data_IF_425664985746
#
_entry.id   IF_425664985746
#
_cell.length_a   1.000
_cell.length_b   1.000
_cell.length_c   1.000
_cell.angle_alpha   90.00
_cell.angle_beta   90.00
_cell.angle_gamma   90.00
#
_symmetry.space_group_name_H-M   'P 1'
#
loop_
_entity.id
_entity.type
_entity.pdbx_description
1 polymer ?
#
# COMPACT_ATOMS: atom_id res chain seq x y z
N UNK A 1 -79.50 -5.35 16.78
CA UNK A 1 -79.24 -5.17 15.34
C UNK A 1 -78.66 -4.68 14.52
N UNK A 2 -79.17 -2.73 14.83
CA UNK A 2 -78.37 -1.64 14.45
C UNK A 2 -76.92 -1.06 14.72
N UNK A 3 -76.75 -1.36 15.94
CA UNK A 3 -75.57 -1.55 16.78
C UNK A 3 -74.34 -2.76 15.75
N UNK A 4 -74.49 -3.78 16.14
CA UNK A 4 -73.82 -5.13 15.44
C UNK A 4 -73.34 -4.46 14.05
N UNK A 5 -74.41 -4.02 13.42
CA UNK A 5 -74.04 -3.58 11.44
C UNK A 5 -73.25 -2.25 11.19
N UNK A 6 -73.41 -1.52 12.66
CA UNK A 6 -72.71 0.03 12.31
C UNK A 6 -70.78 -0.78 12.84
N UNK A 7 -70.72 -1.25 13.94
CA UNK A 7 -69.72 -2.07 14.24
C UNK A 7 -68.76 -2.61 12.92
N UNK A 8 -69.72 -3.45 12.25
CA UNK A 8 -69.29 -4.31 10.81
C UNK A 8 -68.67 -2.94 9.98
N UNK A 9 -69.10 -2.30 9.80
CA UNK A 9 -69.25 -1.24 8.49
C UNK A 9 -68.42 -0.18 9.07
N UNK A 10 -67.89 0.04 10.39
CA UNK A 10 -66.62 0.28 10.75
C UNK A 10 -65.22 -0.75 10.92
N UNK A 11 -65.51 -1.51 11.21
CA UNK A 11 -64.34 -2.25 10.82
C UNK A 11 -63.82 -2.04 9.48
N UNK A 12 -65.23 -2.72 8.34
CA UNK A 12 -64.99 -2.63 7.06
C UNK A 12 -64.01 -1.37 6.21
N UNK A 13 -64.60 0.19 6.84
CA UNK A 13 -63.88 1.11 6.84
C UNK A 13 -62.37 1.30 7.03
N UNK A 14 -61.97 0.59 8.40
CA UNK A 14 -60.76 0.25 8.57
C UNK A 14 -59.65 -0.32 7.94
N UNK A 15 -60.85 -1.33 7.58
CA UNK A 15 -59.97 -2.65 6.67
C UNK A 15 -59.37 -1.85 5.67
N UNK A 16 -60.26 -1.02 5.37
CA UNK A 16 -60.07 -0.13 3.41
C UNK A 16 -58.94 0.53 3.67
N UNK A 17 -58.94 1.40 4.64
CA UNK A 17 -58.01 2.75 4.90
C UNK A 17 -56.61 1.81 5.49
N UNK A 18 -56.41 1.00 6.24
CA UNK A 18 -55.62 0.05 6.21
C UNK A 18 -54.49 -0.15 4.82
N UNK A 19 -55.52 -0.51 4.30
CA UNK A 19 -54.86 -1.77 2.57
C UNK A 19 -54.58 -0.04 1.87
N UNK A 20 -55.29 1.18 1.80
CA UNK A 20 -54.78 2.43 1.40
C UNK A 20 -53.28 2.66 2.21
N UNK A 21 -52.94 2.62 3.71
CA UNK A 21 -52.00 3.32 3.76
C UNK A 21 -51.04 2.45 3.31
N UNK A 22 -51.12 0.99 3.26
CA UNK A 22 -50.01 0.00 3.25
C UNK A 22 -49.40 0.31 1.46
N UNK A 23 -50.30 0.61 0.77
CA UNK A 23 -49.92 0.97 -0.69
C UNK A 23 -49.55 1.99 -0.67
N UNK A 24 -49.81 3.13 0.11
CA UNK A 24 -49.00 4.22 -0.03
C UNK A 24 -47.46 4.15 0.76
N UNK A 25 -47.53 3.68 1.79
CA UNK A 25 -45.76 3.25 1.89
C UNK A 25 -45.05 2.35 1.41
N UNK A 26 -46.03 1.17 0.61
CA UNK A 26 -44.96 0.72 -0.11
C UNK A 26 -44.43 1.64 -1.51
N UNK A 27 -45.74 2.27 -2.38
CA UNK A 27 -44.97 3.68 -3.36
C UNK A 27 -43.98 4.27 -2.44
N UNK A 28 -44.34 4.72 -1.13
CA UNK A 28 -42.51 5.68 -0.67
C UNK A 28 -41.65 4.91 -0.79
N UNK A 29 -41.64 3.83 0.06
CA UNK A 29 -40.69 2.93 -0.14
C UNK A 29 -40.23 2.35 -1.08
N UNK A 30 -40.71 1.72 -2.76
CA UNK A 30 -40.31 1.73 -3.96
C UNK A 30 -39.56 2.76 -4.11
N UNK A 31 -39.95 4.41 -4.26
CA UNK A 31 -39.57 5.26 -4.62
C UNK A 31 -38.51 5.71 -4.20
N UNK A 32 -38.00 5.18 -2.86
CA UNK A 32 -36.89 5.53 -2.13
C UNK A 32 -35.84 4.86 -2.07
N UNK A 33 -35.73 3.07 -2.55
CA UNK A 33 -35.07 2.31 -3.48
C UNK A 33 -34.69 2.60 -4.54
N UNK A 34 -35.52 3.21 -5.51
CA UNK A 34 -35.32 3.60 -6.62
C UNK A 34 -34.18 4.89 -6.85
N UNK A 35 -34.91 6.15 -6.43
CA UNK A 35 -33.27 7.10 -5.37
C UNK A 35 -31.55 6.65 -5.26
N UNK A 36 -31.93 5.53 -4.50
CA UNK A 36 -30.89 4.54 -3.93
C UNK A 36 -29.99 4.21 -4.88
N UNK A 37 -31.29 3.29 -5.57
CA UNK A 37 -30.12 2.32 -7.15
C UNK A 37 -29.40 3.64 -7.75
N UNK A 38 -30.53 4.58 -8.29
CA UNK A 38 -29.42 5.36 -9.00
C UNK A 38 -28.23 5.84 -8.54
N UNK A 39 -28.58 6.76 -7.40
CA UNK A 39 -27.20 7.28 -6.51
C UNK A 39 -26.09 6.26 -6.48
N UNK A 40 -26.35 4.43 -6.31
CA UNK A 40 -25.34 3.74 -6.08
C UNK A 40 -25.15 3.42 -7.63
N UNK A 41 -25.54 3.65 -8.67
CA UNK A 41 -25.31 3.59 -10.37
C UNK A 41 -24.22 4.50 -10.48
N UNK A 42 -24.77 5.92 -10.25
CA UNK A 42 -23.90 7.07 -10.61
C UNK A 42 -22.33 6.87 -9.70
N UNK A 43 -22.37 6.49 -8.44
CA UNK A 43 -21.50 6.06 -7.54
C UNK A 43 -20.59 5.34 -7.74
N UNK A 44 -21.03 4.08 -8.58
CA UNK A 44 -20.71 3.02 -9.30
C UNK A 44 -19.50 3.38 -10.50
N UNK A 45 -20.13 4.20 -11.24
CA UNK A 45 -19.86 5.08 -12.04
C UNK A 45 -18.94 5.70 -12.05
N UNK A 46 -19.19 6.33 -11.37
CA UNK A 46 -17.65 7.27 -10.85
C UNK A 46 -16.39 6.71 -10.28
N UNK A 47 -16.59 5.92 -9.76
CA UNK A 47 -15.91 4.99 -8.92
C UNK A 47 -14.99 3.79 -10.33
N UNK A 48 -15.72 3.87 -11.14
CA UNK A 48 -14.91 3.06 -12.25
C UNK A 48 -14.36 3.84 -13.08
N UNK A 49 -14.46 5.33 -13.23
CA UNK A 49 -13.76 6.53 -14.12
C UNK A 49 -12.59 6.48 -13.52
N UNK A 50 -12.24 6.68 -12.09
CA UNK A 50 -11.53 6.85 -10.99
C UNK A 50 -10.59 6.08 -11.49
N UNK A 51 -10.74 4.70 -10.87
CA UNK A 51 -10.16 3.62 -11.14
C UNK A 51 -9.64 2.93 -12.89
N UNK A 52 -9.80 3.38 -13.59
CA UNK A 52 -9.90 3.45 -14.98
C UNK A 52 -8.04 4.45 -15.16
N UNK A 53 -8.58 6.04 -14.62
CA UNK A 53 -7.23 6.32 -14.68
C UNK A 53 -5.97 6.55 -14.13
N UNK A 54 -6.41 5.62 -12.41
CA UNK A 54 -5.93 4.84 -11.51
C UNK A 54 -5.19 3.98 -12.31
N UNK A 55 -5.47 3.22 -13.11
CA UNK A 55 -4.77 1.89 -13.91
C UNK A 55 -3.90 2.10 -15.01
N UNK A 56 -4.41 3.65 -15.79
CA UNK A 56 -3.87 4.23 -16.66
C UNK A 56 -2.24 4.58 -16.55
N UNK A 57 -2.36 5.63 -14.94
CA UNK A 57 -1.31 5.97 -14.17
C UNK A 57 -0.53 4.84 -14.11
N UNK A 58 -0.41 4.04 -13.54
CA UNK A 58 0.24 2.65 -12.81
C UNK A 58 1.07 1.84 -14.54
N UNK A 59 -0.04 1.89 -15.44
CA UNK A 59 0.20 1.43 -16.31
C UNK A 59 1.71 2.45 -17.22
N UNK A 60 1.08 3.42 -17.28
CA UNK A 60 2.39 4.54 -17.72
C UNK A 60 3.87 4.69 -16.84
N UNK A 61 3.38 4.59 -15.37
CA UNK A 61 4.79 3.82 -14.59
C UNK A 61 5.42 2.88 -14.83
N UNK A 62 4.72 1.33 -15.01
CA UNK A 62 5.12 0.05 -14.94
C UNK A 62 5.97 0.11 -16.48
N UNK A 63 5.97 1.15 -17.38
CA UNK A 63 6.26 1.30 -19.16
C UNK A 63 7.32 2.23 -18.90
N UNK A 64 7.32 3.47 -17.80
CA UNK A 64 8.46 3.46 -18.17
C UNK A 64 10.31 3.15 -17.35
N UNK A 65 9.44 2.18 -16.57
CA UNK A 65 10.28 1.74 -15.39
C UNK A 65 11.06 0.31 -16.54
N UNK A 66 10.11 0.02 -16.97
CA UNK A 66 10.24 -1.37 -18.27
C UNK A 66 11.80 -0.69 -18.38
N UNK A 67 11.28 0.32 -19.84
CA UNK A 67 11.61 1.12 -20.63
C UNK A 67 13.52 1.50 -19.48
N UNK A 68 13.47 1.68 -18.49
CA UNK A 68 14.82 2.61 -17.63
C UNK A 68 15.42 1.25 -17.40
N UNK A 69 14.47 -0.06 -17.15
CA UNK A 69 15.68 -1.17 -16.71
C UNK A 69 16.08 -1.25 -17.88
N UNK A 70 15.30 -1.91 -19.45
CA UNK A 70 16.20 -2.28 -20.72
C UNK A 70 17.29 -1.43 -20.63
N UNK A 71 17.38 -0.06 -20.43
CA UNK A 71 18.16 0.78 -21.14
C UNK A 71 19.57 0.72 -20.19
N UNK A 72 19.19 0.40 -18.93
CA UNK A 72 20.65 0.03 -17.66
C UNK A 72 20.89 -1.35 -18.06
N UNK A 73 20.10 -2.40 -18.60
CA UNK A 73 20.69 -3.67 -18.65
C UNK A 73 21.21 -3.65 -19.55
N UNK A 74 21.58 -2.55 -21.01
CA UNK A 74 21.72 -2.66 -22.25
C UNK A 74 23.45 -1.95 -21.80
N UNK A 75 23.41 -1.07 -21.03
CA UNK A 75 24.67 -0.38 -20.56
C UNK A 75 25.33 -1.50 -19.96
N UNK A 76 24.85 -2.16 -18.91
CA UNK A 76 25.72 -3.62 -18.17
C UNK A 76 26.02 -4.73 -19.21
N UNK A 77 25.49 -4.63 -20.70
CA UNK A 77 25.62 -5.56 -21.18
C UNK A 77 26.59 -5.56 -22.44
N UNK A 78 26.97 -3.91 -22.76
CA UNK A 78 28.42 -3.16 -22.97
C UNK A 78 29.79 -4.32 -22.62
N UNK A 79 30.12 -4.94 -23.16
CA UNK A 79 31.11 -6.35 -22.64
C UNK A 79 32.32 -4.80 -22.65
N UNK A 80 32.75 -4.83 -21.14
CA UNK A 80 33.83 -4.32 -21.10
C UNK A 80 34.94 -4.67 -21.67
N UNK A 81 36.24 -4.63 -22.40
CA UNK A 81 36.80 -5.59 -22.97
C UNK A 81 37.50 -6.18 -22.03
N UNK A 82 38.30 -7.09 -21.69
CA UNK A 82 39.29 -8.01 -21.16
C UNK A 82 40.25 -6.87 -20.90
N UNK A 83 40.85 -5.50 -21.28
CA UNK A 83 42.14 -5.41 -21.37
C UNK A 83 42.45 -5.79 -20.09
N UNK A 84 43.56 -6.70 -19.91
CA UNK A 84 44.22 -6.67 -18.97
C UNK A 84 44.42 -8.47 -18.43
N UNK A 85 45.09 -8.93 -19.67
CA UNK A 85 45.55 -10.38 -19.10
C UNK A 85 46.61 -10.28 -20.20
N UNK A 86 48.29 -9.91 -19.81
CA UNK A 86 49.31 -10.78 -20.12
C UNK A 86 50.73 -8.80 -20.05
N UNK A 87 51.79 -9.08 -19.94
CA UNK A 87 52.31 -10.09 -18.81
C UNK A 87 52.58 -8.72 -17.29
N UNK A 88 52.74 -9.63 -16.62
CA UNK A 88 53.28 -8.95 -15.00
C UNK A 88 53.81 -9.91 -14.30
N UNK A 89 54.63 -10.43 -14.63
CA UNK A 89 55.53 -11.69 -14.21
C UNK A 89 57.24 -11.46 -13.83
N UNK A 90 57.28 -10.32 -13.41
CA UNK A 90 58.59 -10.02 -13.32
C UNK A 90 58.84 -10.06 -11.39
N UNK A 91 59.33 -11.23 -11.37
CA UNK A 91 59.52 -11.26 -9.76
C UNK A 91 60.33 -10.39 -9.31
N UNK A 92 60.13 -9.94 -8.35
CA UNK A 92 60.64 -8.73 -7.34
C UNK A 92 61.01 -9.88 -6.31
N UNK A 93 62.80 -9.75 -5.89
CA UNK A 93 63.09 -10.76 -4.59
C UNK A 93 62.63 -10.31 -3.49
N UNK A 94 62.41 -11.07 -2.37
CA UNK A 94 62.52 -11.11 -1.15
C UNK A 94 62.64 -9.71 -0.10
N UNK A 95 62.37 -8.81 -0.13
CA UNK A 95 62.91 -7.84 1.34
C UNK A 95 62.52 -8.44 1.98
N UNK A 96 63.85 -7.94 2.95
CA UNK A 96 64.41 -7.94 4.45
C UNK A 96 63.34 -7.25 5.29
N UNK A 97 62.88 -7.97 6.23
CA UNK A 97 62.28 -7.52 6.98
C UNK A 97 62.49 -6.87 8.15
N UNK A 98 62.30 -5.24 8.04
CA UNK A 98 62.88 -4.40 9.14
C UNK A 98 61.52 -4.69 10.58
N UNK A 99 62.27 -4.63 11.73
CA UNK A 99 61.75 -5.11 12.67
C UNK A 99 60.72 -3.46 13.29
N UNK A 100 59.54 -3.45 12.69
CA UNK A 100 58.65 -2.30 13.72
C UNK A 100 58.53 -2.19 15.43
N UNK A 101 59.20 -1.33 16.43
CA UNK A 101 59.17 -1.65 17.58
C UNK A 101 57.82 -0.72 17.95
N UNK A 102 57.30 -1.17 18.67
CA UNK A 102 55.87 -1.26 20.09
C UNK A 102 56.45 0.25 20.11
N UNK A 103 55.54 1.07 19.24
CA UNK A 103 55.38 2.48 20.06
C UNK A 103 53.73 2.36 20.28
N UNK A 104 53.03 1.97 21.47
CA UNK A 104 52.04 2.04 22.14
C UNK A 104 51.89 3.61 21.88
N UNK A 105 51.22 4.41 20.83
CA UNK A 105 50.28 5.46 20.95
C UNK A 105 49.27 5.71 21.64
N UNK A 106 49.12 5.79 23.04
CA UNK A 106 47.77 5.85 24.08
C UNK A 106 47.31 7.14 23.18
N UNK A 107 45.93 7.24 22.82
CA UNK A 107 45.15 7.76 22.26
C UNK A 107 43.62 7.78 23.45
N UNK A 108 43.73 7.89 24.25
CA UNK A 108 41.89 7.52 25.24
C UNK A 108 41.09 8.57 24.28
N UNK A 109 40.30 8.14 23.43
CA UNK A 109 39.34 8.39 23.54
C UNK A 109 38.65 8.06 24.49
N UNK A 110 37.82 9.12 25.25
CA UNK A 110 36.93 8.73 26.34
C UNK A 110 35.54 9.09 25.87
N UNK A 111 35.06 7.17 25.67
CA UNK A 111 33.79 6.55 25.32
C UNK A 111 32.88 7.39 25.81
N UNK A 112 32.34 8.57 25.24
CA UNK A 112 31.13 9.03 26.03
C UNK A 112 30.08 7.84 25.82
N UNK A 113 28.86 7.53 27.05
CA UNK A 113 27.93 6.88 26.88
C UNK A 113 26.85 6.51 25.47
N UNK A 114 27.26 5.80 24.75
CA UNK A 114 26.21 5.64 23.75
C UNK A 114 24.96 5.25 25.10
N UNK A 115 23.77 6.11 23.70
CA UNK A 115 22.22 6.49 24.24
C UNK A 115 21.93 4.93 24.46
N UNK A 116 21.06 4.10 25.41
CA UNK A 116 20.71 3.05 25.54
C UNK A 116 19.80 2.76 24.26
N UNK A 117 20.06 1.80 23.87
CA UNK A 117 19.13 1.52 22.13
C UNK A 117 17.97 0.94 22.64
N UNK A 118 17.41 1.46 21.73
CA UNK A 118 15.45 1.30 22.20
C UNK A 118 15.19 -0.06 21.80
N UNK A 119 13.91 -0.40 22.79
CA UNK A 119 13.70 -1.90 22.94
C UNK A 119 13.04 -2.22 21.66
N UNK A 120 12.92 -3.87 20.98
CA UNK A 120 12.83 -3.71 19.94
C UNK A 120 11.05 -3.76 19.28
N UNK A 121 10.46 -3.21 18.34
CA UNK A 121 8.96 -3.50 18.19
C UNK A 121 9.50 -4.85 17.31
N UNK A 122 8.05 -5.72 17.88
CA UNK A 122 7.10 -6.66 16.73
C UNK A 122 5.67 -6.47 16.69
N UNK A 123 5.41 -6.84 15.13
CA UNK A 123 4.50 -6.70 14.57
C UNK A 123 3.38 -8.03 15.54
N UNK A 124 1.98 -7.56 15.65
CA UNK A 124 1.16 -8.55 15.75
C UNK A 124 1.52 -10.30 15.80
N UNK A 125 1.99 -10.93 14.57
CA UNK A 125 2.79 -11.43 14.36
C UNK A 125 3.94 -11.86 15.40
N UNK A 126 4.40 -11.42 15.96
CA UNK A 126 5.86 -11.59 16.75
C UNK A 126 6.79 -11.63 16.36
N UNK A 127 6.88 -10.83 14.73
CA UNK A 127 8.05 -10.77 13.96
C UNK A 127 8.61 -9.22 14.62
N UNK A 128 10.29 -8.93 14.67
CA UNK A 128 11.18 -8.00 14.84
C UNK A 128 10.49 -7.06 13.69
N UNK A 129 10.31 -6.31 13.80
CA UNK A 129 10.03 -4.68 13.18
C UNK A 129 12.49 -4.34 13.08
N UNK A 130 12.64 -3.58 11.80
CA UNK A 130 13.72 -3.49 11.29
C UNK A 130 13.18 -1.47 11.52
N UNK A 131 14.75 -1.40 12.48
CA UNK A 131 14.28 0.42 12.38
C UNK A 131 14.87 1.16 10.97
N UNK A 132 13.81 2.08 10.61
CA UNK A 132 14.27 2.57 9.37
C UNK A 132 15.57 3.53 9.52
N UNK A 133 15.98 3.54 8.36
CA UNK A 133 17.41 4.12 8.00
C UNK A 133 16.99 5.19 8.26
N UNK A 134 17.15 6.49 8.91
CA UNK A 134 17.53 7.34 8.51
C UNK A 134 18.60 8.11 6.96
N UNK A 135 17.93 8.45 6.03
CA UNK A 135 18.75 8.74 4.97
C UNK A 135 19.65 10.46 5.53
N UNK A 136 20.48 10.63 5.41
CA UNK A 136 21.24 11.85 6.14
C UNK A 136 21.79 12.04 4.10
#
# INVERSE_FOLDING_TARGET
>A
MRQAKEAKDLDEKNKADMKELKKANKLYNDRIAEEKRKKAARDREAQAKAKADERKAINARNEQRKKDKNARDAQKAVPQSQRGKRKASQSTAPRKKQNRSVAAARSGVVDAPRSPTPPPKYNSRGRKIAPRKRLQ
#
